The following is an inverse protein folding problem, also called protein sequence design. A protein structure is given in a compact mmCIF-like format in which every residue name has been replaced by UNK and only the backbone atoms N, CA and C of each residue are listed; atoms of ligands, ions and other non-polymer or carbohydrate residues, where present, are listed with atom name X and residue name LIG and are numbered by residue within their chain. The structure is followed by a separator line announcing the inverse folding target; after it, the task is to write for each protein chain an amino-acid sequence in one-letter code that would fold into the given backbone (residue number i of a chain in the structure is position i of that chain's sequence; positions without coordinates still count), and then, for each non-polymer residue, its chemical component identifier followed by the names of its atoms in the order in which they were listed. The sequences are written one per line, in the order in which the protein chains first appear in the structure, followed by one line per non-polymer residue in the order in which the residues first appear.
data_IF_984583612239
#
_entry.id   IF_984583612239
#
_cell.length_a   1.000
_cell.length_b   1.000
_cell.length_c   1.000
_cell.angle_alpha   90.00
_cell.angle_beta   90.00
_cell.angle_gamma   90.00
#
_symmetry.space_group_name_H-M   'P 1'
#
loop_
_entity.id
_entity.type
_entity.pdbx_description
1 polymer ?
#
# COMPACT_ATOMS: atom_id res chain seq x y z
N UNK A 1 7.73 -19.91 29.30
CA UNK A 1 6.56 -19.11 29.84
C UNK A 1 6.60 -17.48 30.46
N UNK A 2 6.55 -16.17 29.06
CA UNK A 2 6.86 -15.08 29.79
C UNK A 2 6.26 -14.46 30.20
N UNK A 3 5.86 -13.51 30.92
CA UNK A 3 4.99 -12.80 31.58
C UNK A 3 4.85 -11.44 30.53
N UNK A 4 3.59 -11.22 30.31
CA UNK A 4 3.72 -10.34 29.34
C UNK A 4 3.33 -8.96 30.52
N UNK A 5 4.50 -7.82 31.08
CA UNK A 5 4.29 -7.04 32.07
C UNK A 5 3.99 -5.91 31.29
N UNK A 6 2.44 -5.52 31.48
CA UNK A 6 1.57 -4.16 30.79
C UNK A 6 2.15 -3.39 31.27
N UNK A 7 3.19 -2.29 31.36
CA UNK A 7 2.95 -1.39 32.10
C UNK A 7 2.21 -0.40 32.19
N UNK A 8 1.19 0.19 32.47
CA UNK A 8 -0.02 0.91 32.41
C UNK A 8 0.37 1.62 33.16
N UNK A 9 0.76 3.43 32.58
CA UNK A 9 1.19 4.73 32.84
C UNK A 9 -0.32 5.17 33.14
N UNK A 10 -0.82 5.59 34.31
CA UNK A 10 -2.06 5.99 34.56
C UNK A 10 -1.78 7.33 35.28
N UNK A 11 -1.98 8.31 33.72
CA UNK A 11 -2.16 9.96 34.24
C UNK A 11 -3.30 10.10 34.92
N UNK A 12 -3.50 10.40 36.15
CA UNK A 12 -4.67 10.59 36.52
C UNK A 12 -4.68 12.01 36.59
N UNK A 13 -5.15 12.79 35.77
CA UNK A 13 -5.24 14.27 35.64
C UNK A 13 -6.62 14.45 36.15
N UNK A 14 -6.85 15.00 37.44
CA UNK A 14 -7.88 15.74 38.18
C UNK A 14 -8.59 16.81 37.42
N UNK A 15 -9.68 16.14 36.71
CA UNK A 15 -10.08 17.20 35.41
C UNK A 15 -11.21 18.69 36.05
N UNK A 16 -11.44 18.36 37.14
CA UNK A 16 -12.33 19.93 37.50
C UNK A 16 -11.50 21.17 37.09
N UNK A 17 -10.13 21.09 37.72
CA UNK A 17 -9.51 21.89 37.66
C UNK A 17 -9.07 22.73 36.00
N UNK A 18 -8.86 21.74 35.35
CA UNK A 18 -8.34 22.17 33.93
C UNK A 18 -9.60 22.82 32.66
N UNK A 19 -10.81 22.33 33.50
CA UNK A 19 -11.71 23.18 32.44
C UNK A 19 -11.92 24.53 32.41
N UNK A 20 -11.95 25.30 33.20
CA UNK A 20 -11.82 26.93 33.35
C UNK A 20 -10.20 27.49 32.90
N UNK A 21 -9.36 26.81 32.11
CA UNK A 21 -8.54 27.57 32.10
C UNK A 21 -7.87 27.60 30.57
N UNK A 22 -8.94 26.64 29.77
CA UNK A 22 -8.54 26.53 28.17
C UNK A 22 -7.22 25.96 27.80
N UNK A 23 -6.39 25.54 28.68
CA UNK A 23 -5.25 24.63 28.23
C UNK A 23 -5.46 23.32 27.57
N UNK A 24 -4.71 22.99 26.29
CA UNK A 24 -4.89 21.43 26.00
C UNK A 24 -3.99 20.88 26.87
N UNK A 25 -3.75 19.65 27.18
CA UNK A 25 -3.14 18.88 27.68
C UNK A 25 -2.63 17.75 26.50
N UNK A 26 -1.11 17.60 26.49
CA UNK A 26 -0.16 17.18 24.92
C UNK A 26 0.21 15.84 25.81
N UNK A 27 -0.23 14.58 25.71
CA UNK A 27 0.40 13.27 25.87
C UNK A 27 0.46 12.44 24.74
N UNK A 28 1.92 12.77 24.55
CA UNK A 28 2.52 12.20 23.53
C UNK A 28 2.73 10.34 24.05
N UNK A 29 2.34 8.96 23.87
CA UNK A 29 2.74 8.18 24.46
C UNK A 29 3.74 7.19 23.33
N UNK A 30 4.87 6.25 23.67
CA UNK A 30 5.71 5.41 22.66
C UNK A 30 5.09 5.00 21.61
N UNK A 31 5.57 4.45 20.67
CA UNK A 31 5.18 3.59 19.67
C UNK A 31 4.63 2.61 20.43
N UNK A 32 3.47 1.89 19.76
CA UNK A 32 2.74 0.08 20.93
C UNK A 32 2.13 0.95 21.61
N UNK A 33 1.55 1.72 22.60
CA UNK A 33 0.98 1.64 23.45
C UNK A 33 0.01 2.64 23.38
N UNK A 34 -1.74 2.08 23.85
CA UNK A 34 -2.79 2.59 23.55
C UNK A 34 -2.71 3.76 24.89
N UNK A 35 -3.26 5.12 24.18
CA UNK A 35 -3.37 5.80 25.10
C UNK A 35 -4.83 5.95 25.39
N UNK A 36 -5.02 6.03 26.58
CA UNK A 36 -6.99 5.62 27.30
C UNK A 36 -6.94 6.95 27.92
N UNK A 37 -7.79 8.05 27.49
CA UNK A 37 -8.24 9.08 28.15
C UNK A 37 -9.75 8.47 29.23
N UNK A 38 -9.47 8.97 30.45
CA UNK A 38 -10.74 8.57 30.95
C UNK A 38 -11.19 10.00 31.98
N UNK A 39 -12.39 10.03 31.50
CA UNK A 39 -12.97 11.49 31.83
C UNK A 39 -13.68 11.16 33.32
N UNK A 40 -14.00 11.24 34.14
CA UNK A 40 -14.20 10.71 35.03
C UNK A 40 -15.05 11.95 36.06
N UNK A 41 -16.41 11.99 35.52
CA UNK A 41 -17.39 13.34 36.00
C UNK A 41 -18.53 13.18 35.74
N UNK A 42 -19.60 12.99 36.40
CA UNK A 42 -21.07 13.13 35.76
C UNK A 42 -21.36 14.37 35.92
N UNK A 43 -21.07 15.01 34.89
CA UNK A 43 -21.67 16.31 34.61
C UNK A 43 -22.01 16.29 33.17
N UNK A 44 -22.85 16.96 32.63
CA UNK A 44 -23.64 17.07 31.03
C UNK A 44 -22.43 18.04 30.83
N UNK A 45 -22.00 18.11 29.65
CA UNK A 45 -21.29 18.61 29.09
C UNK A 45 -21.13 19.22 27.48
N UNK A 46 -21.57 20.26 27.96
CA UNK A 46 -22.64 20.86 26.27
C UNK A 46 -21.68 21.70 25.75
N UNK A 47 -20.43 21.50 24.55
CA UNK A 47 -20.01 22.25 23.56
C UNK A 47 -18.42 22.06 23.59
N UNK A 48 -17.62 21.19 24.31
CA UNK A 48 -16.62 20.89 24.29
C UNK A 48 -15.76 19.86 22.95
N UNK A 49 -15.16 20.38 22.37
CA UNK A 49 -14.30 19.42 21.07
C UNK A 49 -13.07 19.12 21.94
N UNK A 50 -12.63 17.36 21.23
CA UNK A 50 -11.28 16.91 21.69
C UNK A 50 -10.66 16.41 20.38
N UNK A 51 -9.02 17.06 20.50
CA UNK A 51 -8.53 16.66 19.46
C UNK A 51 -7.61 15.12 20.46
N UNK A 52 -8.13 14.00 19.18
CA UNK A 52 -6.97 13.34 19.28
C UNK A 52 -5.99 13.02 18.40
N UNK A 53 -4.93 13.02 19.05
CA UNK A 53 -3.63 12.88 18.08
C UNK A 53 -3.03 11.29 18.05
N UNK A 54 -3.33 10.16 17.59
CA UNK A 54 -3.07 9.04 17.29
C UNK A 54 -1.87 8.69 15.91
N UNK A 55 -1.26 8.00 16.60
CA UNK A 55 -0.37 7.06 15.21
C UNK A 55 -1.45 6.31 14.19
N UNK A 56 -0.95 6.10 13.14
CA UNK A 56 -1.59 5.64 11.99
C UNK A 56 -0.89 3.62 12.41
N UNK A 57 -2.07 3.98 12.27
CA UNK A 57 -2.71 1.71 12.57
C UNK A 57 -2.98 1.64 13.60
N UNK A 58 -3.25 2.92 14.47
CA UNK A 58 -3.61 1.99 15.78
C UNK A 58 -5.32 2.32 16.07
N UNK A 59 -5.74 0.85 17.03
CA UNK A 59 -6.48 1.14 17.25
C UNK A 59 -7.32 2.25 18.27
N UNK A 60 -7.98 3.00 17.82
CA UNK A 60 -8.65 4.05 18.72
C UNK A 60 -9.92 3.76 19.86
N UNK A 61 -10.21 3.41 20.56
CA UNK A 61 -10.76 3.35 21.28
C UNK A 61 -11.78 4.33 21.56
N UNK A 62 -12.86 4.43 21.13
CA UNK A 62 -14.06 5.74 21.12
C UNK A 62 -13.70 5.52 23.15
N UNK A 63 -14.28 7.06 23.57
CA UNK A 63 -14.63 7.30 24.74
C UNK A 63 -15.78 6.76 25.07
N UNK A 64 -16.19 6.47 25.46
CA UNK A 64 -17.22 5.28 26.07
C UNK A 64 -17.89 6.98 27.56
N UNK A 65 -18.80 7.08 26.68
CA UNK A 65 -20.09 7.89 27.14
C UNK A 65 -21.02 7.34 27.66
N UNK A 66 -21.43 7.23 29.09
CA UNK A 66 -22.38 6.30 29.85
C UNK A 66 -24.07 6.61 29.17
N UNK A 67 -24.05 7.14 28.38
CA UNK A 67 -25.50 7.69 27.65
C UNK A 67 -25.30 7.12 25.89
N UNK A 68 -25.65 5.89 25.68
CA UNK A 68 -26.01 5.65 24.54
C UNK A 68 -24.93 5.60 23.05
N UNK A 69 -24.19 7.06 23.30
CA UNK A 69 -23.47 7.48 22.09
C UNK A 69 -22.18 6.67 22.26
N UNK A 70 -21.61 5.63 21.58
CA UNK A 70 -20.52 4.92 21.47
C UNK A 70 -19.83 5.73 20.18
N UNK A 71 -18.81 6.35 20.00
CA UNK A 71 -18.44 6.75 18.48
C UNK A 71 -17.68 5.43 18.19
N UNK A 72 -18.14 4.91 17.09
CA UNK A 72 -17.68 4.01 16.62
C UNK A 72 -15.93 3.26 16.82
N UNK A 73 -15.11 2.97 17.41
CA UNK A 73 -13.55 2.33 17.22
C UNK A 73 -13.80 1.91 15.87
N UNK A 74 -13.15 3.42 15.03
CA UNK A 74 -12.64 3.58 13.60
C UNK A 74 -11.13 3.15 13.35
N UNK A 75 -10.69 2.22 12.75
CA UNK A 75 -9.45 1.85 12.24
C UNK A 75 -9.52 3.15 11.30
N UNK A 76 -8.34 4.25 11.74
CA UNK A 76 -8.10 5.22 10.72
C UNK A 76 -7.42 4.59 9.45
N UNK A 77 -7.90 3.89 8.60
CA UNK A 77 -7.43 3.49 7.51
C UNK A 77 -6.19 4.59 6.75
N UNK A 78 -4.94 4.06 6.92
CA UNK A 78 -4.27 4.89 5.86
C UNK A 78 -4.69 5.35 4.62
N UNK A 79 -4.52 7.05 4.95
CA UNK A 79 -5.32 7.70 3.81
C UNK A 79 -5.05 7.23 2.29
N UNK A 80 -6.20 7.03 1.38
CA UNK A 80 -5.71 6.53 -0.29
C UNK A 80 -4.62 7.19 -0.80
N UNK A 81 -3.59 8.05 0.08
CA UNK A 81 -2.60 9.04 -0.81
C UNK A 81 -1.54 8.31 -1.00
N UNK A 82 -1.25 6.90 -0.82
CA UNK A 82 -0.36 5.97 -0.79
C UNK A 82 -0.26 4.85 -1.98
N UNK A 83 -1.31 5.26 -2.90
CA UNK A 83 -1.84 4.21 -4.00
C UNK A 83 -1.39 4.69 -5.69
N UNK A 84 -1.52 6.24 -5.74
CA UNK A 84 -1.19 6.70 -6.90
C UNK A 84 -0.02 7.60 -6.92
N UNK A 85 0.87 7.39 -8.14
CA UNK A 85 2.16 8.75 -8.06
C UNK A 85 2.49 8.66 -9.46
N UNK A 86 2.32 9.95 -9.62
CA UNK A 86 2.95 10.08 -11.68
C UNK A 86 4.53 10.83 -10.90
N UNK A 87 5.10 10.67 -11.78
CA UNK A 87 6.45 10.91 -12.81
C UNK A 87 6.85 11.50 -14.05
N UNK A 88 7.41 12.83 -13.94
CA UNK A 88 7.09 13.42 -15.33
C UNK A 88 8.46 13.94 -15.55
N UNK A 89 8.90 14.56 -16.60
CA UNK A 89 10.39 14.68 -16.99
C UNK A 89 10.94 13.31 -17.05
N UNK A 90 10.98 12.06 -17.29
CA UNK A 90 11.94 11.24 -17.12
C UNK A 90 12.65 11.40 -18.32
N UNK A 91 13.70 10.82 -17.79
CA UNK A 91 14.96 10.99 -18.67
C UNK A 91 15.47 9.63 -18.99
N UNK A 92 16.51 9.14 -20.17
CA UNK A 92 17.40 8.50 -20.45
C UNK A 92 17.98 7.95 -19.52
N UNK A 93 18.39 6.89 -19.42
CA UNK A 93 19.46 6.08 -18.46
C UNK A 93 18.92 6.32 -16.48
N UNK A 94 17.68 7.58 -16.24
CA UNK A 94 17.12 7.55 -15.25
C UNK A 94 16.54 6.41 -14.33
N UNK A 95 16.60 6.93 -12.95
CA UNK A 95 16.06 5.65 -12.47
C UNK A 95 15.10 6.40 -11.26
N UNK A 96 13.85 5.65 -10.94
CA UNK A 96 12.81 6.61 -9.94
C UNK A 96 12.60 5.39 -9.61
N UNK A 97 12.29 5.66 -8.37
CA UNK A 97 11.37 5.11 -7.01
C UNK A 97 10.44 5.72 -7.15
N UNK A 98 8.97 4.45 -6.99
CA UNK A 98 7.71 5.24 -6.51
C UNK A 98 7.12 4.87 -5.49
N UNK A 99 7.46 5.76 -4.57
CA UNK A 99 7.02 6.20 -2.91
C UNK A 99 6.01 5.50 -2.63
N UNK A 100 5.43 4.26 -2.59
CA UNK A 100 4.44 3.64 -2.20
C UNK A 100 4.83 2.47 -1.18
N UNK A 101 3.76 2.41 -0.43
CA UNK A 101 3.95 1.16 0.70
C UNK A 101 4.85 -0.18 0.49
N UNK A 102 5.02 -0.46 -0.85
CA UNK A 102 5.26 -1.12 -1.58
C UNK A 102 6.42 -0.88 -2.95
N UNK A 103 7.20 -0.49 -2.96
CA UNK A 103 7.80 0.10 -4.09
C UNK A 103 8.55 0.01 -5.19
N UNK A 104 7.68 0.16 -6.37
CA UNK A 104 8.10 -0.12 -7.51
C UNK A 104 9.11 0.96 -8.11
N UNK A 105 10.11 0.59 -8.67
CA UNK A 105 11.58 0.85 -9.36
C UNK A 105 11.57 0.75 -10.96
N UNK A 106 11.63 2.33 -11.01
CA UNK A 106 11.52 1.89 -12.52
C UNK A 106 13.65 2.53 -13.12
N UNK A 107 13.88 1.92 -14.13
CA UNK A 107 14.76 2.16 -14.67
C UNK A 107 14.83 2.21 -16.05
N UNK A 108 15.12 3.23 -16.43
CA UNK A 108 14.88 3.71 -18.30
C UNK A 108 15.79 3.91 -19.04
N UNK A 109 16.34 2.31 -19.76
CA UNK A 109 17.74 2.25 -20.95
C UNK A 109 17.40 2.89 -22.06
N UNK A 110 16.17 2.62 -22.10
CA UNK A 110 15.28 3.48 -23.86
C UNK A 110 14.37 4.59 -23.53
N UNK A 111 14.49 5.59 -23.66
CA UNK A 111 13.41 6.82 -22.95
C UNK A 111 12.39 7.13 -24.67
N UNK A 112 12.89 7.18 -25.45
CA UNK A 112 11.56 6.81 -26.77
C UNK A 112 10.99 7.81 -26.54
N UNK A 113 9.53 8.25 -26.65
CA UNK A 113 8.88 9.23 -26.54
C UNK A 113 8.25 9.30 -25.08
N UNK A 114 8.85 8.40 -23.81
CA UNK A 114 8.53 8.42 -22.37
C UNK A 114 8.79 9.79 -21.69
N UNK A 115 7.40 10.23 -21.42
CA UNK A 115 7.92 11.77 -20.76
C UNK A 115 7.25 11.78 -19.27
N UNK A 116 6.04 11.12 -18.99
CA UNK A 116 5.43 10.80 -17.30
C UNK A 116 5.30 9.03 -17.14
N UNK A 117 5.37 8.94 -16.68
CA UNK A 117 4.84 7.22 -15.41
C UNK A 117 4.07 7.56 -14.72
N UNK A 118 2.45 6.96 -14.71
CA UNK A 118 1.64 6.78 -13.55
C UNK A 118 1.69 5.37 -13.12
N UNK A 119 2.28 5.37 -12.20
CA UNK A 119 2.01 3.99 -11.38
C UNK A 119 0.30 3.86 -9.98
N UNK A 120 -0.23 3.03 -10.71
CA UNK A 120 -1.85 2.95 -9.15
C UNK A 120 -1.13 1.60 -8.83
N UNK A 121 -1.00 1.79 -7.57
CA UNK A 121 -1.28 0.27 -6.80
C UNK A 121 -2.59 -0.05 -6.18
N UNK A 122 -3.24 -1.30 -6.49
CA UNK A 122 -4.79 -1.61 -5.63
C UNK A 122 -4.52 -2.84 -4.92
N UNK A 123 -4.73 -2.69 -3.84
CA UNK A 123 -4.50 -3.42 -2.61
C UNK A 123 -6.14 -4.69 -2.32
N UNK A 124 -5.44 -5.90 -3.46
CA UNK A 124 -6.38 -6.84 -3.74
C UNK A 124 -6.42 -7.54 -4.82
N UNK A 125 -7.38 -8.65 -5.42
CA UNK A 125 -6.89 -9.43 -6.79
C UNK A 125 -7.18 -8.35 -7.94
N UNK A 126 -6.29 -8.61 -8.55
CA UNK A 126 -6.65 -8.42 -10.25
C UNK A 126 -7.88 -8.73 -10.27
N UNK A 127 -8.66 -8.16 -10.95
CA UNK A 127 -10.28 -8.95 -12.12
C UNK A 127 -10.21 -10.02 -12.67
N UNK A 128 -8.71 -9.64 -13.68
CA UNK A 128 -8.26 -11.16 -14.20
C UNK A 128 -7.62 -11.86 -13.69
N UNK A 129 -7.31 -12.27 -12.87
CA UNK A 129 -6.51 -12.88 -11.75
C UNK A 129 -6.62 -14.49 -12.36
N UNK A 130 -5.10 -15.39 -12.31
CA UNK A 130 -5.42 -16.70 -12.48
C UNK A 130 -4.56 -17.14 -11.73
N UNK A 131 -4.68 -18.21 -10.91
CA UNK A 131 -4.43 -19.56 -9.99
C UNK A 131 -2.80 -19.11 -10.44
N UNK A 132 -2.08 -19.00 -9.41
CA UNK A 132 -0.41 -19.02 -9.00
C UNK A 132 -0.16 -17.70 -9.53
N UNK A 133 -0.79 -16.52 -9.73
CA UNK A 133 -0.76 -14.69 -9.48
C UNK A 133 -0.88 -14.39 -8.02
N UNK A 134 -0.12 -13.44 -7.37
CA UNK A 134 0.03 -12.88 -6.10
C UNK A 134 -1.40 -11.99 -6.26
N UNK A 135 -2.36 -12.35 -5.55
CA UNK A 135 -3.62 -11.17 -5.98
C UNK A 135 -3.75 -10.49 -4.50
N UNK A 136 -2.99 -10.66 -3.86
CA UNK A 136 -2.89 -9.83 -2.49
C UNK A 136 -2.82 -8.61 -3.06
N UNK A 137 -2.39 -8.00 -4.36
CA UNK A 137 -2.03 -6.83 -5.03
C UNK A 137 -1.83 -6.44 -6.07
N UNK A 138 -2.21 -5.38 -7.18
CA UNK A 138 -1.27 -5.29 -8.24
C UNK A 138 -1.14 -3.78 -8.64
N UNK A 139 -0.02 -3.50 -9.60
CA UNK A 139 -0.34 -2.49 -10.30
C UNK A 139 -0.59 -2.27 -11.74
N UNK A 140 -1.62 -1.26 -11.99
CA UNK A 140 -1.72 -0.09 -13.01
C UNK A 140 -0.62 1.00 -13.82
N UNK A 141 -0.09 0.42 -14.56
CA UNK A 141 1.13 1.65 -15.07
C UNK A 141 0.80 2.12 -16.36
N UNK A 142 0.81 3.32 -16.71
CA UNK A 142 0.57 3.99 -17.71
C UNK A 142 1.69 4.79 -17.94
N UNK A 143 2.45 4.55 -19.63
CA UNK A 143 3.51 5.49 -19.76
C UNK A 143 2.46 6.68 -20.90
N UNK A 144 3.15 8.05 -20.75
CA UNK A 144 2.74 9.07 -21.52
C UNK A 144 3.81 10.05 -22.26
N UNK A 145 3.59 10.26 -23.27
CA UNK A 145 4.58 11.20 -23.64
C UNK A 145 4.08 12.64 -23.18
N UNK A 146 5.20 13.48 -23.95
CA UNK A 146 4.83 14.93 -23.29
C UNK A 146 3.95 15.66 -23.73
N UNK A 147 2.71 15.04 -24.46
CA UNK A 147 1.42 15.94 -24.96
C UNK A 147 0.37 15.04 -24.19
N UNK A 148 0.77 14.11 -23.23
CA UNK A 148 -0.38 13.66 -22.59
C UNK A 148 -0.97 12.28 -23.06
N UNK A 149 -0.38 11.66 -24.39
CA UNK A 149 -1.10 11.09 -25.51
C UNK A 149 0.03 9.59 -25.09
N UNK A 150 -0.58 8.10 -25.30
CA UNK A 150 0.40 7.14 -25.37
C UNK A 150 1.59 7.50 -25.60
N UNK A 151 2.63 7.33 -25.01
CA UNK A 151 4.39 7.00 -25.13
C UNK A 151 4.53 5.63 -25.82
N UNK A 152 5.36 5.59 -26.77
CA UNK A 152 6.29 4.59 -27.12
C UNK A 152 7.83 4.66 -27.63
N UNK A 153 8.22 3.63 -28.03
CA UNK A 153 9.81 3.22 -28.89
C UNK A 153 10.52 3.69 -27.33
N UNK A 154 9.73 3.21 -26.04
CA UNK A 154 10.64 3.23 -24.97
C UNK A 154 11.24 1.78 -24.75
N UNK A 155 12.03 1.19 -23.58
CA UNK A 155 12.59 0.35 -23.17
C UNK A 155 12.95 0.67 -21.90
N UNK A 156 12.04 -0.26 -20.84
CA UNK A 156 12.19 0.02 -19.24
C UNK A 156 12.62 -1.19 -18.68
N UNK A 157 12.89 -1.38 -17.46
CA UNK A 157 13.43 -2.18 -16.26
C UNK A 157 12.02 -1.91 -15.19
N UNK A 158 11.66 -2.85 -14.86
CA UNK A 158 10.55 -2.58 -13.53
C UNK A 158 11.17 -3.64 -12.82
N UNK A 159 10.98 -3.27 -11.14
CA UNK A 159 11.58 -4.23 -10.09
C UNK A 159 10.54 -3.91 -8.94
N UNK A 160 9.58 -4.72 -9.08
CA UNK A 160 8.14 -5.19 -8.06
C UNK A 160 9.15 -5.48 -6.37
N UNK A 161 8.05 -5.26 -5.57
CA UNK A 161 8.32 -6.44 -4.31
C UNK A 161 7.39 -7.47 -4.31
N UNK A 162 8.12 -8.15 -3.45
CA UNK A 162 7.28 -9.34 -3.40
C UNK A 162 7.33 -10.10 -1.67
N UNK A 163 6.87 -10.83 -1.31
CA UNK A 163 6.42 -11.16 -0.26
C UNK A 163 7.33 -12.59 0.27
N UNK A 164 8.73 -12.34 -0.18
CA UNK A 164 10.05 -13.47 -0.15
C UNK A 164 9.35 -15.25 -0.87
N UNK A 165 8.81 -14.84 -1.76
CA UNK A 165 8.35 -15.92 -2.69
C UNK A 165 9.77 -16.90 -3.30
N UNK A 166 9.16 -18.08 -3.03
CA UNK A 166 10.91 -18.99 -3.45
C UNK A 166 10.81 -18.89 -4.68
N UNK A 167 10.02 -18.75 -5.73
CA UNK A 167 10.02 -18.81 -7.07
C UNK A 167 9.12 -17.37 -7.57
N UNK A 168 10.33 -16.19 -7.47
CA UNK A 168 9.27 -14.60 -8.61
C UNK A 168 8.88 -14.38 -9.72
N UNK A 169 7.92 -14.43 -10.14
CA UNK A 169 7.80 -14.00 -11.52
C UNK A 169 7.25 -12.26 -11.30
N UNK A 170 7.49 -11.59 -12.22
CA UNK A 170 6.79 -10.06 -12.82
C UNK A 170 5.71 -10.56 -13.89
N UNK A 171 4.73 -10.31 -13.52
CA UNK A 171 3.45 -10.99 -14.69
C UNK A 171 2.24 -9.73 -15.30
N UNK A 172 2.76 -9.32 -16.28
CA UNK A 172 2.03 -8.31 -17.38
C UNK A 172 0.71 -8.73 -17.74
N UNK A 173 -0.11 -8.06 -17.33
CA UNK A 173 -1.25 -8.25 -18.31
C UNK A 173 -1.73 -8.24 -19.19
N UNK A 174 -2.29 -9.09 -19.96
CA UNK A 174 -2.57 -8.88 -21.43
C UNK A 174 -4.06 -8.71 -21.81
N UNK A 175 -4.85 -8.88 -20.44
CA UNK A 175 -6.50 -8.51 -20.49
C UNK A 175 -6.76 -9.94 -20.70
N UNK A 176 -8.38 -10.40 -20.12
CA UNK A 176 -8.61 -11.33 -20.37
C UNK A 176 -8.54 -12.69 -19.70
N UNK A 177 -7.84 -12.49 -18.61
CA UNK A 177 -6.71 -14.04 -18.23
C UNK A 177 -5.40 -14.38 -18.69
N UNK A 178 -4.94 -13.54 -19.89
CA UNK A 178 -3.89 -13.67 -20.21
C UNK A 178 -3.07 -12.86 -19.54
N UNK A 179 -1.78 -13.34 -18.86
CA UNK A 179 -0.86 -13.18 -18.27
C UNK A 179 0.79 -13.48 -19.30
N UNK A 180 1.55 -12.48 -19.00
CA UNK A 180 2.89 -12.75 -19.66
C UNK A 180 3.45 -12.66 -18.39
N UNK A 181 4.01 -13.68 -17.98
CA UNK A 181 5.33 -13.73 -16.87
C UNK A 181 6.41 -13.85 -17.03
N UNK A 182 7.38 -13.56 -16.43
CA UNK A 182 8.65 -13.40 -16.60
C UNK A 182 9.41 -12.68 -15.70
N UNK A 183 10.78 -13.32 -16.03
CA UNK A 183 11.78 -12.38 -14.76
C UNK A 183 13.03 -12.56 -15.78
N UNK A 184 14.28 -11.65 -15.19
CA UNK A 184 15.35 -11.52 -15.29
C UNK A 184 16.29 -11.74 -14.24
N UNK A 185 16.13 -11.04 -13.05
CA UNK A 185 16.62 -11.10 -11.85
C UNK A 185 15.47 -11.34 -10.80
N UNK A 186 16.16 -11.73 -9.53
CA UNK A 186 15.36 -11.42 -8.25
C UNK A 186 16.09 -11.98 -6.85
N UNK A 187 15.02 -11.48 -6.12
CA UNK A 187 15.92 -11.40 -4.84
C UNK A 187 15.00 -11.93 -3.79
N UNK A 188 14.85 -12.45 -2.41
CA UNK A 188 14.09 -12.14 -0.93
C UNK A 188 13.00 -11.01 -0.83
N UNK A 189 13.24 -10.23 -1.58
CA UNK A 189 12.44 -9.00 -1.32
C UNK A 189 11.86 -7.98 -2.62
N UNK A 190 12.28 -8.82 -4.11
CA UNK A 190 12.08 -7.92 -5.28
C UNK A 190 11.93 -8.99 -6.37
N UNK A 191 11.48 -8.71 -7.69
CA UNK A 191 11.75 -9.43 -8.88
C UNK A 191 11.57 -8.58 -9.79
N UNK A 192 12.59 -8.56 -10.46
CA UNK A 192 13.16 -7.88 -11.86
C UNK A 192 12.85 -8.06 -13.14
N UNK A 193 12.07 -7.23 -13.98
CA UNK A 193 11.82 -7.82 -15.46
C UNK A 193 12.53 -6.17 -16.24
N UNK A 194 13.63 -6.92 -17.45
CA UNK A 194 13.75 -5.97 -18.27
C UNK A 194 13.32 -6.03 -19.47
N UNK A 195 13.95 -4.64 -20.52
CA UNK A 195 13.42 -4.57 -22.31
C UNK A 195 11.88 -4.52 -22.13
N UNK A 196 10.94 -3.88 -21.12
CA UNK A 196 9.90 -4.01 -21.46
C UNK A 196 9.35 -2.93 -22.73
N UNK A 197 9.02 -2.66 -23.36
CA UNK A 197 8.48 -1.89 -24.60
C UNK A 197 6.70 -1.65 -24.27
N UNK A 198 6.03 -2.53 -23.11
CA UNK A 198 4.67 -1.96 -23.42
C UNK A 198 3.98 -2.06 -21.68
N UNK A 199 3.61 -1.43 -21.09
CA UNK A 199 2.73 -0.76 -20.15
C UNK A 199 1.50 -1.38 -19.90
N UNK A 200 0.95 -2.37 -18.41
CA UNK A 200 -0.42 -2.57 -18.57
C UNK A 200 -0.93 -2.62 -17.36
N UNK A 201 -1.41 -3.56 -16.76
CA UNK A 201 -1.66 -3.81 -15.23
C UNK A 201 -0.80 -4.97 -15.02
N UNK A 202 -0.02 -5.08 -13.98
CA UNK A 202 1.28 -5.79 -13.01
C UNK A 202 0.71 -6.73 -11.77
N UNK A 203 1.34 -7.70 -11.84
CA UNK A 203 1.09 -8.63 -10.87
C UNK A 203 2.56 -9.09 -10.53
N UNK A 204 3.11 -9.51 -8.83
CA UNK A 204 3.92 -10.89 -8.80
C UNK A 204 2.98 -12.29 -8.89
N UNK A 205 3.89 -13.20 -9.22
CA UNK A 205 3.42 -14.55 -8.89
C UNK A 205 4.38 -15.56 -8.22
N UNK A 206 4.21 -16.01 -7.60
CA UNK A 206 5.11 -17.79 -6.47
C UNK A 206 5.52 -18.40 -7.45
N UNK A 207 4.84 -18.61 -8.56
CA UNK A 207 5.19 -19.42 -9.41
C UNK A 207 4.34 -19.46 -10.72
N UNK A 208 4.57 -19.41 -11.77
CA UNK A 208 4.26 -19.50 -13.19
C UNK A 208 3.73 -20.78 -13.73
N UNK A 209 3.35 -21.46 -13.73
CA UNK A 209 3.22 -22.23 -14.39
C UNK A 209 2.67 -22.12 -15.90
N UNK A 210 3.24 -22.23 -16.72
CA UNK A 210 2.29 -21.76 -18.24
C UNK A 210 1.66 -23.34 -18.36
N UNK A 211 0.24 -23.33 -18.51
CA UNK A 211 -0.86 -24.20 -19.09
C UNK A 211 0.05 -24.65 -20.40
N UNK A 212 0.59 -26.15 -20.44
CA UNK A 212 0.81 -27.13 -21.38
C UNK A 212 -0.13 -27.51 -22.24
N UNK A 213 -1.01 -26.45 -23.29
CA UNK A 213 -1.93 -26.91 -24.30
C UNK A 213 -1.16 -28.49 -24.24
N UNK A 214 -1.68 -29.76 -24.26
CA UNK A 214 -1.69 -31.04 -24.67
C UNK A 214 -2.50 -30.62 -25.82
N UNK A 215 -2.42 -30.30 -27.18
CA UNK A 215 -2.70 -30.11 -28.44
C UNK A 215 -2.94 -31.84 -29.28
N UNK A 216 -3.75 -32.42 -28.80
CA UNK A 216 -4.32 -33.68 -29.94
C UNK A 216 -3.21 -34.95 -29.24
N UNK A 217 -3.33 -35.57 -28.34
CA UNK A 217 -3.01 -37.19 -28.53
C UNK A 217 -4.06 -37.67 -29.76
N UNK A 218 -3.88 -38.12 -30.65
CA UNK A 218 -4.49 -39.16 -32.01
C UNK A 218 -3.97 -40.51 -31.10
N UNK A 219 -4.89 -41.56 -30.38
CA UNK A 219 -4.13 -42.33 -30.48
C UNK A 219 -4.53 -43.31 -31.69
N UNK A 220 -3.68 -43.95 -32.18
CA UNK A 220 -3.67 -45.06 -33.16
C UNK A 220 -4.39 -46.54 -32.79
#
# INVERSE_FOLDING_TARGET
MSRDVRVGIRVVACAVALLASGRALEAIPPPGVGLQVTAAGGGTSVGGSFRLTSTIGQNVQGPASGGGNAVAAGYLAPPPEDRDWTTCGLTQSGTYLFNLTHRVRLDVPVLGSLHCLRVRRTDGPHPDAIPGIDTARFWSLTAENAAGGPAGGYAVSLTFPQPAFADPFACRSLGAGAWDCARDAFTSSTVRRDAIAALSDWAVSDHYVVPVELLGFEAD
#
